data_IF_492200081430
#
_entry.id   IF_492200081430
#
_cell.length_a   1.000
_cell.length_b   1.000
_cell.length_c   1.000
_cell.angle_alpha   90.00
_cell.angle_beta   90.00
_cell.angle_gamma   90.00
#
_symmetry.space_group_name_H-M   'P 1'
#
loop_
_entity.id
_entity.type
_entity.pdbx_description
1 polymer ?
#
# COMPACT_ATOMS: atom_id res chain seq x y z
N UNK A 1 11.50 -7.58 7.23
CA UNK A 1 12.68 -6.29 7.13
C UNK A 1 11.64 -5.21 7.25
N UNK A 2 12.18 -3.82 7.66
CA UNK A 2 11.42 -2.57 7.62
C UNK A 2 12.70 -1.73 6.38
N UNK A 3 11.85 -0.93 6.06
CA UNK A 3 12.86 0.01 4.79
C UNK A 3 12.07 1.34 4.48
N UNK A 4 12.64 2.08 4.58
CA UNK A 4 12.09 3.80 4.37
C UNK A 4 12.75 4.65 3.47
N UNK A 5 12.13 4.88 2.13
CA UNK A 5 12.33 5.70 1.30
C UNK A 5 11.76 7.19 1.79
N UNK A 6 13.05 8.27 1.83
CA UNK A 6 12.37 9.78 2.20
C UNK A 6 13.08 10.59 1.93
N UNK A 7 12.31 11.38 1.01
CA UNK A 7 13.01 12.29 0.48
C UNK A 7 12.20 13.76 -0.17
N UNK A 8 12.64 14.70 -0.36
CA UNK A 8 11.61 15.60 -0.47
C UNK A 8 10.80 15.64 -2.14
N UNK A 9 9.50 16.16 -2.17
CA UNK A 9 9.18 15.42 -3.92
C UNK A 9 9.63 16.48 -4.75
N UNK A 10 9.95 15.43 -5.67
CA UNK A 10 11.09 15.28 -6.96
C UNK A 10 11.96 14.79 -6.86
N UNK A 11 12.50 14.29 -5.52
CA UNK A 11 13.82 13.58 -5.80
C UNK A 11 13.96 12.22 -5.90
N UNK A 12 12.99 11.70 -6.37
CA UNK A 12 13.00 10.33 -7.17
C UNK A 12 12.57 9.31 -6.04
N UNK A 13 11.93 9.79 -5.10
CA UNK A 13 11.49 8.59 -3.74
C UNK A 13 10.41 7.62 -4.36
N UNK A 14 9.74 8.17 -5.32
CA UNK A 14 8.76 7.04 -5.78
C UNK A 14 9.04 6.29 -6.85
N UNK A 15 10.16 6.57 -7.30
CA UNK A 15 10.72 6.15 -8.89
C UNK A 15 11.59 5.13 -8.41
N UNK A 16 12.23 5.49 -7.36
CA UNK A 16 13.67 4.49 -6.40
C UNK A 16 12.64 3.23 -5.60
N UNK A 17 11.91 3.83 -5.26
CA UNK A 17 10.77 2.48 -4.43
C UNK A 17 10.52 1.36 -5.43
N UNK A 18 9.49 2.22 -6.49
CA UNK A 18 9.11 1.42 -7.84
C UNK A 18 10.30 0.42 -8.39
N UNK A 19 11.27 1.18 -8.60
CA UNK A 19 11.99 0.14 -9.13
C UNK A 19 12.41 -0.58 -8.28
N UNK A 20 13.12 -0.85 -6.38
CA UNK A 20 13.22 -1.61 -5.72
C UNK A 20 12.07 -2.58 -5.83
N UNK A 21 10.67 -2.20 -5.67
CA UNK A 21 9.99 -3.22 -5.89
C UNK A 21 9.59 -4.09 -6.65
N UNK A 22 9.94 -3.44 -8.04
CA UNK A 22 9.91 -4.35 -9.36
C UNK A 22 10.75 -5.62 -9.20
N UNK A 23 12.04 -5.39 -8.76
CA UNK A 23 12.88 -6.01 -8.38
C UNK A 23 13.10 -7.28 -7.34
N UNK A 24 12.02 -6.81 -6.72
CA UNK A 24 11.65 -8.09 -5.55
C UNK A 24 10.88 -8.57 -5.50
N UNK A 25 9.46 -8.32 -6.25
CA UNK A 25 8.50 -8.14 -6.43
C UNK A 25 7.85 -10.19 -6.11
N UNK A 26 9.22 -10.36 -7.10
CA UNK A 26 9.02 -12.17 -7.12
C UNK A 26 9.64 -13.09 -5.90
N UNK A 27 10.40 -12.46 -5.35
CA UNK A 27 10.91 -13.43 -3.86
C UNK A 27 9.92 -13.44 -3.20
N UNK A 28 8.45 -12.98 -3.19
CA UNK A 28 7.63 -13.44 -1.83
C UNK A 28 6.14 -13.14 -2.77
N UNK A 29 5.38 -14.78 -1.77
CA UNK A 29 4.38 -15.16 -2.49
C UNK A 29 3.22 -14.26 -2.56
N UNK A 30 3.32 -12.82 -1.57
CA UNK A 30 2.49 -12.53 -2.19
C UNK A 30 3.08 -10.80 -1.88
N UNK A 31 2.43 -9.64 -2.41
CA UNK A 31 2.78 -8.58 -2.95
C UNK A 31 1.30 -6.68 -2.31
N UNK A 32 1.12 -6.37 -1.80
CA UNK A 32 0.23 -5.27 -1.67
C UNK A 32 1.02 -3.98 -1.09
N UNK A 33 0.43 -3.40 -2.00
CA UNK A 33 0.86 -1.80 -2.22
C UNK A 33 -0.41 -0.93 -2.04
N UNK A 34 -0.32 0.12 -0.97
CA UNK A 34 -1.08 0.95 -0.94
C UNK A 34 -1.05 2.31 -1.27
N UNK A 35 -1.62 2.57 -2.37
CA UNK A 35 -0.99 3.71 -3.30
C UNK A 35 -2.14 5.27 -2.83
N UNK A 36 -1.28 6.03 -2.34
CA UNK A 36 -2.19 7.10 -1.29
C UNK A 36 -2.64 8.18 -2.74
N UNK A 37 -1.49 8.13 -3.39
CA UNK A 37 -1.68 9.17 -4.97
C UNK A 37 -2.39 8.76 -6.02
N UNK A 38 -2.28 7.27 -5.69
CA UNK A 38 -2.69 6.78 -7.54
C UNK A 38 -1.43 6.87 -8.58
N UNK A 39 -0.05 6.70 -7.93
CA UNK A 39 0.89 7.09 -9.02
C UNK A 39 1.63 5.54 -9.44
N UNK A 40 1.13 4.70 -8.81
CA UNK A 40 2.07 3.25 -9.27
C UNK A 40 1.74 2.46 -9.92
N UNK A 41 1.83 2.96 -11.22
CA UNK A 41 1.84 2.13 -12.14
C UNK A 41 3.05 0.83 -12.88
N UNK A 42 4.06 1.29 -12.32
CA UNK A 42 5.70 0.18 -12.91
C UNK A 42 4.90 -1.51 -13.01
N UNK A 43 4.80 -1.80 -11.15
CA UNK A 43 4.23 -2.94 -11.24
C UNK A 43 3.04 -3.47 -11.79
N UNK A 44 2.24 -2.75 -12.32
CA UNK A 44 1.08 -2.75 -12.92
C UNK A 44 1.44 -3.18 -14.29
N UNK A 45 2.08 -2.54 -15.50
CA UNK A 45 2.20 -2.38 -16.85
C UNK A 45 3.41 -3.35 -16.82
N UNK A 46 4.13 -4.25 -15.71
CA UNK A 46 5.16 -5.05 -15.86
C UNK A 46 4.18 -6.66 -15.77
N UNK A 47 3.16 -6.24 -15.48
CA UNK A 47 2.09 -7.57 -15.27
C UNK A 47 2.92 -8.29 -14.05
N UNK A 48 3.09 -7.73 -12.98
CA UNK A 48 3.25 -8.10 -11.96
C UNK A 48 2.57 -7.98 -9.96
N UNK A 49 1.86 -7.19 -10.65
CA UNK A 49 0.22 -6.74 -9.93
C UNK A 49 -0.68 -6.27 -10.62
N UNK A 50 -2.29 -7.33 -10.18
CA UNK A 50 -3.36 -6.21 -10.41
C UNK A 50 -3.62 -4.89 -10.35
N UNK A 51 -4.38 -3.66 -10.50
CA UNK A 51 -4.59 -2.66 -10.09
C UNK A 51 -5.99 -2.14 -9.63
N UNK A 52 -6.19 -2.21 -8.57
CA UNK A 52 -7.51 -2.00 -8.00
C UNK A 52 -7.89 -0.23 -7.32
N UNK A 53 -9.18 -0.49 -7.29
CA UNK A 53 -9.63 1.67 -6.82
C UNK A 53 -10.20 1.16 -5.16
N UNK A 54 -9.85 1.70 -3.85
CA UNK A 54 -10.93 1.12 -3.06
C UNK A 54 -11.28 2.23 -2.74
N UNK A 55 -13.52 1.97 -3.24
CA UNK A 55 -14.17 2.74 -2.78
C UNK A 55 -15.13 2.52 -1.66
N UNK A 56 -16.38 3.32 -1.73
CA UNK A 56 -17.17 3.17 -0.58
C UNK A 56 -17.38 1.83 -0.54
N UNK A 57 -17.53 0.71 -1.46
CA UNK A 57 -17.71 -0.84 -0.85
C UNK A 57 -16.77 -0.88 -0.70
N UNK A 58 -15.61 -0.74 -0.91
CA UNK A 58 -14.06 -1.41 -0.70
C UNK A 58 -13.77 -1.04 0.88
N UNK A 59 -13.84 0.61 0.89
CA UNK A 59 -13.80 0.84 2.12
C UNK A 59 -14.61 0.45 3.44
N UNK A 60 -15.65 -0.37 3.31
CA UNK A 60 -16.35 -1.08 4.54
C UNK A 60 -16.41 -2.57 5.02
N UNK A 61 -15.30 -2.63 3.83
CA UNK A 61 -15.07 -4.49 4.48
C UNK A 61 -14.19 -4.64 5.47
N UNK A 62 -14.55 -5.86 5.99
CA UNK A 62 -14.10 -6.47 7.23
C UNK A 62 -12.68 -6.63 7.30
N UNK A 63 -12.14 -7.04 8.31
CA UNK A 63 -10.48 -8.19 8.24
C UNK A 63 -10.78 -9.09 7.66
N UNK A 64 -11.95 -10.15 7.73
CA UNK A 64 -11.64 -10.75 6.97
C UNK A 64 -12.38 -11.13 5.43
N UNK A 65 -13.17 -10.35 4.85
CA UNK A 65 -13.41 -10.02 3.47
C UNK A 65 -11.88 -9.89 2.85
N UNK A 66 -11.12 -9.08 3.48
CA UNK A 66 -9.95 -8.21 2.97
C UNK A 66 -9.18 -9.54 3.26
N UNK A 67 -9.05 -10.19 3.79
CA UNK A 67 -8.27 -11.94 3.70
C UNK A 67 -8.73 -12.43 2.54
N UNK A 68 -9.95 -12.98 2.68
CA UNK A 68 -10.50 -13.54 1.22
C UNK A 68 -10.04 -12.70 0.16
N UNK A 69 -10.38 -11.24 -0.27
CA UNK A 69 -9.85 -10.26 -1.41
C UNK A 69 -8.39 -10.88 -1.80
N UNK A 70 -7.81 -10.64 -0.68
CA UNK A 70 -5.86 -10.72 -0.62
C UNK A 70 -5.58 -12.15 -1.15
N UNK A 71 -5.98 -13.13 -0.50
CA UNK A 71 -5.88 -14.63 -0.86
C UNK A 71 -5.70 -14.76 -2.28
N UNK A 72 -7.03 -14.80 -2.44
CA UNK A 72 -7.59 -14.65 -4.30
C UNK A 72 -6.57 -13.76 -5.02
N UNK A 73 -6.47 -12.65 -4.57
CA UNK A 73 -5.20 -11.95 -5.11
C UNK A 73 -4.23 -11.29 -4.58
N UNK A 74 -2.96 -12.44 -4.31
CA UNK A 74 -1.80 -12.13 -3.81
C UNK A 74 -1.03 -11.30 -4.38
N UNK A 75 -1.29 -10.75 -5.41
CA UNK A 75 -0.54 -9.53 -5.89
C UNK A 75 -1.40 -7.96 -6.31
N UNK A 76 -1.69 -7.18 -5.63
CA UNK A 76 -2.23 -6.07 -5.69
C UNK A 76 -1.80 -4.61 -5.32
N UNK A 77 -1.99 -3.67 -6.26
CA UNK A 77 -2.03 -2.51 -5.85
C UNK A 77 -3.19 -1.25 -5.66
N UNK A 78 -3.30 -1.04 -4.34
CA UNK A 78 -4.88 -0.78 -4.01
C UNK A 78 -4.87 0.74 -3.41
N UNK A 79 -5.34 1.47 -4.70
CA UNK A 79 -5.19 3.11 -5.00
C UNK A 79 -5.91 3.24 -4.05
N UNK A 80 -5.96 4.68 -3.24
CA UNK A 80 -7.17 5.62 -2.83
C UNK A 80 -7.86 6.08 -3.92
N UNK A 81 -9.39 5.53 -3.73
CA UNK A 81 -10.39 7.13 -4.55
C UNK A 81 -10.04 8.11 -4.07
N UNK A 82 -10.54 9.07 -4.63
CA UNK A 82 -10.38 10.75 -4.75
C UNK A 82 -11.70 10.95 -3.43
N UNK A 83 -12.99 10.28 -3.30
CA UNK A 83 -13.62 10.30 -2.44
C UNK A 83 -13.15 9.81 -0.96
N UNK A 84 -12.14 9.42 -0.49
CA UNK A 84 -11.88 8.76 0.52
C UNK A 84 -10.78 9.47 0.96
N UNK A 85 -11.15 10.20 1.91
CA UNK A 85 -10.31 10.85 2.94
C UNK A 85 -9.26 10.10 3.89
N UNK A 86 -8.27 11.62 3.80
CA UNK A 86 -6.81 10.83 5.00
C UNK A 86 -7.32 9.54 6.01
N UNK A 87 -7.89 10.93 6.92
CA UNK A 87 -8.48 10.21 8.04
C UNK A 87 -9.44 8.52 7.98
N UNK A 88 -9.58 8.53 6.93
CA UNK A 88 -10.77 7.05 6.00
C UNK A 88 -9.71 6.16 5.68
N UNK A 89 -9.08 6.76 4.57
CA UNK A 89 -7.49 5.69 3.97
C UNK A 89 -6.53 5.34 5.11
N UNK A 90 -6.14 6.25 6.60
CA UNK A 90 -5.84 5.56 7.66
C UNK A 90 -6.12 4.38 7.91
N UNK A 91 -7.79 4.53 8.41
CA UNK A 91 -8.06 3.83 8.77
C UNK A 91 -8.32 2.11 7.77
N UNK A 92 -8.62 2.20 6.65
CA UNK A 92 -8.63 1.57 6.01
C UNK A 92 -7.08 0.46 5.77
N UNK A 93 -6.39 1.66 5.43
CA UNK A 93 -4.70 1.01 5.42
C UNK A 93 -4.93 0.06 7.01
N UNK A 94 -4.98 -0.03 7.86
CA UNK A 94 -4.88 -0.35 9.30
C UNK A 94 -5.89 -1.81 9.36
N UNK A 95 -6.85 -1.83 9.03
CA UNK A 95 -7.55 -2.94 8.44
C UNK A 95 -6.76 -3.91 7.58
N UNK A 96 -6.22 -3.36 6.11
CA UNK A 96 -5.96 -4.24 5.27
C UNK A 96 -4.84 -5.05 5.78
N UNK A 97 -3.63 -3.96 6.92
CA UNK A 97 -2.74 -4.02 7.52
C UNK A 97 -2.52 -5.36 8.88
N UNK A 98 -3.71 -5.39 8.70
CA UNK A 98 -4.28 -6.42 10.01
C UNK A 98 -5.06 -7.91 8.98
N UNK A 99 -5.46 -7.46 8.26
CA UNK A 99 -5.80 -8.60 7.39
C UNK A 99 -4.79 -9.50 6.64
N UNK A 100 -3.71 -9.12 6.55
CA UNK A 100 -2.08 -9.02 5.75
C UNK A 100 -1.79 -9.74 6.83
N UNK A 101 -1.39 -9.46 8.02
CA UNK A 101 -1.05 -9.90 9.04
C UNK A 101 -1.37 -11.37 9.42
N UNK A 102 -3.16 -11.45 8.92
CA UNK A 102 -3.35 -12.59 9.76
C UNK A 102 -3.59 -13.80 8.57
N UNK A 103 -2.73 -13.66 6.98
CA UNK A 103 -2.84 -14.32 5.94
C UNK A 103 -0.58 -14.51 6.58
N UNK A 104 -0.55 -15.70 6.98
CA UNK A 104 0.31 -16.58 7.25
C UNK A 104 1.34 -17.22 6.09
N UNK A 105 1.52 -15.36 5.17
CA UNK A 105 2.85 -15.93 3.84
C UNK A 105 3.95 -14.61 4.01
N UNK A 106 5.04 -15.32 3.06
CA UNK A 106 5.74 -14.16 3.14
C UNK A 106 5.43 -13.65 1.65
N UNK A 107 4.88 -12.25 2.91
CA UNK A 107 4.29 -10.75 1.57
C UNK A 107 5.12 -9.56 1.80
N UNK A 108 5.36 -8.93 0.84
CA UNK A 108 5.91 -7.36 0.71
C UNK A 108 4.22 -6.25 1.00
N UNK A 109 4.46 -5.58 1.84
CA UNK A 109 3.64 -4.77 2.06
C UNK A 109 4.44 -3.25 1.85
N UNK A 110 4.26 -2.46 0.73
CA UNK A 110 4.31 -1.39 0.51
C UNK A 110 3.37 -0.34 1.12
N UNK A 111 3.89 0.70 1.84
CA UNK A 111 2.38 1.71 1.89
C UNK A 111 3.98 3.49 1.78
N UNK A 112 2.72 3.99 0.08
CA UNK A 112 3.06 5.37 -0.61
C UNK A 112 2.68 5.97 0.80
N UNK A 113 3.19 7.52 0.83
CA UNK A 113 2.79 9.05 1.56
C UNK A 113 2.72 7.84 2.83
N UNK A 114 3.33 7.05 3.28
CA UNK A 114 3.11 6.79 4.74
C UNK A 114 3.20 7.76 5.72
N UNK A 115 3.57 8.51 5.79
CA UNK A 115 3.36 9.91 6.52
C UNK A 115 2.08 10.52 6.50
N UNK A 116 1.24 9.98 5.91
CA UNK A 116 -0.51 10.36 6.02
C UNK A 116 -1.18 8.91 6.47
N UNK A 117 -0.67 8.12 6.75
CA UNK A 117 -0.92 7.01 7.18
C UNK A 117 -0.40 6.59 8.54
N UNK A 118 1.00 6.38 8.44
CA UNK A 118 1.11 6.58 10.08
C UNK A 118 0.72 7.48 10.71
N UNK A 119 0.08 7.19 12.30
CA UNK A 119 -0.27 8.07 13.28
C UNK A 119 1.22 9.54 13.55
N UNK A 120 0.98 10.26 13.20
CA UNK A 120 1.91 11.56 13.14
C UNK A 120 1.05 12.74 14.10
N UNK A 121 1.53 13.26 15.27
CA UNK A 121 0.82 13.69 16.47
C UNK A 121 1.17 15.48 15.49
N UNK A 122 2.28 15.36 14.91
CA UNK A 122 2.68 16.95 14.13
C UNK A 122 3.37 16.48 12.55
N UNK A 123 3.81 17.67 12.02
CA UNK A 123 3.66 17.10 10.53
C UNK A 123 5.37 16.95 10.78
N UNK A 124 6.30 17.68 11.41
CA UNK A 124 7.90 17.15 10.84
C UNK A 124 8.18 16.97 12.68
N UNK A 125 9.55 16.22 13.50
CA UNK A 125 10.44 16.59 14.55
C UNK A 125 10.94 18.02 14.19
N UNK A 126 10.24 18.58 15.46
CA UNK A 126 10.71 19.98 16.03
C UNK A 126 12.36 19.90 16.55
N UNK A 127 13.28 20.28 16.09
CA UNK A 127 14.71 20.29 16.51
C UNK A 127 14.61 20.23 17.85
#
# INVERSE_FOLDING_TARGET
>A
MNLLFAAQSGWGKSYHAQAWMESNAKAYDALVVLDFCGEYRGLVKAGLASHWIVGHREAELSVSDWMTVLDENPRVVLEKHNHVGTEEWRAICATICEAVRRLQRDQLVVVDEAHFVAPSRRSYPTP
#
